data_IF_267221565715
#
_entry.id   IF_267221565715
#
_cell.length_a   1.000
_cell.length_b   1.000
_cell.length_c   1.000
_cell.angle_alpha   90.00
_cell.angle_beta   90.00
_cell.angle_gamma   90.00
#
_symmetry.space_group_name_H-M   'P 1'
#
loop_
_entity.id
_entity.type
_entity.pdbx_description
1 polymer ?
#
# COMPACT_ATOMS: atom_id res chain seq x y z
N UNK A 1 -8.02 -28.50 -2.81
CA UNK A 1 -8.76 -27.54 -4.25
C UNK A 1 -7.84 -28.54 -5.43
N UNK A 2 -9.12 -28.13 -6.42
CA UNK A 2 -8.73 -28.54 -7.81
C UNK A 2 -7.48 -27.81 -8.38
N UNK A 3 -6.95 -28.36 -9.57
CA UNK A 3 -5.91 -27.69 -10.11
C UNK A 3 -6.53 -26.45 -10.95
N UNK A 4 -7.84 -26.62 -10.70
CA UNK A 4 -8.36 -25.12 -11.41
C UNK A 4 -8.48 -24.27 -10.91
N UNK A 5 -8.96 -24.32 -9.58
CA UNK A 5 -9.07 -23.67 -8.70
C UNK A 5 -7.67 -22.93 -8.32
N UNK A 6 -6.71 -22.92 -8.50
CA UNK A 6 -5.10 -22.76 -8.32
C UNK A 6 -4.99 -21.64 -9.86
N UNK A 7 -5.28 -22.39 -10.53
CA UNK A 7 -4.95 -21.42 -12.15
C UNK A 7 -5.72 -20.12 -12.37
N UNK A 8 -7.44 -20.40 -11.59
CA UNK A 8 -8.40 -19.21 -11.60
C UNK A 8 -7.57 -18.27 -10.39
N UNK A 9 -7.15 -18.44 -9.26
CA UNK A 9 -6.64 -17.79 -8.20
C UNK A 9 -5.08 -17.20 -8.72
N UNK A 10 -4.31 -17.84 -9.40
CA UNK A 10 -3.56 -17.32 -9.53
C UNK A 10 -3.56 -16.01 -10.82
N UNK A 11 -4.70 -16.44 -11.91
CA UNK A 11 -5.05 -15.08 -12.55
C UNK A 11 -5.55 -14.17 -11.93
N UNK A 12 -5.84 -14.07 -11.20
CA UNK A 12 -7.34 -13.23 -10.38
C UNK A 12 -5.95 -12.16 -9.75
N UNK A 13 -4.86 -13.26 -9.33
CA UNK A 13 -4.02 -11.64 -8.15
C UNK A 13 -3.22 -11.30 -9.29
N UNK A 14 -3.02 -11.42 -10.69
CA UNK A 14 -2.20 -11.18 -11.66
C UNK A 14 -2.66 -9.94 -12.33
N UNK A 15 -3.88 -10.23 -12.71
CA UNK A 15 -4.72 -9.03 -12.88
C UNK A 15 -5.10 -8.16 -11.90
N UNK A 16 -4.97 -7.87 -10.50
CA UNK A 16 -4.89 -7.19 -9.33
C UNK A 16 -3.89 -6.45 -8.82
N UNK A 17 -2.32 -7.28 -9.38
CA UNK A 17 -1.31 -6.86 -9.38
C UNK A 17 -1.01 -5.63 -10.54
N UNK A 18 -1.38 -6.18 -11.44
CA UNK A 18 -1.92 -5.09 -12.84
C UNK A 18 -2.47 -3.83 -12.29
N UNK A 19 -3.68 -4.07 -11.98
CA UNK A 19 -4.19 -3.03 -11.73
C UNK A 19 -3.98 -2.07 -11.13
N UNK A 20 -3.21 -2.58 -9.45
CA UNK A 20 -2.92 -1.68 -8.71
C UNK A 20 -1.73 -0.58 -8.93
N UNK A 21 -0.81 -1.05 -9.77
CA UNK A 21 0.39 -0.88 -10.87
C UNK A 21 -0.50 0.72 -11.63
N UNK A 22 -1.75 0.51 -11.96
CA UNK A 22 -1.93 2.00 -13.08
C UNK A 22 -2.13 3.20 -12.36
N UNK A 23 -2.57 3.03 -10.96
CA UNK A 23 -2.95 4.51 -10.05
C UNK A 23 -1.68 4.82 -9.41
N UNK A 24 -1.68 5.85 -9.54
CA UNK A 24 -0.97 7.00 -8.81
C UNK A 24 -0.96 6.34 -7.29
N UNK A 25 0.54 6.59 -6.96
CA UNK A 25 0.87 6.14 -5.79
C UNK A 25 1.64 7.15 -5.03
N UNK A 26 1.38 7.49 -3.77
CA UNK A 26 1.87 8.13 -2.65
C UNK A 26 2.60 7.62 -1.52
N UNK A 27 3.62 8.41 -0.93
CA UNK A 27 4.51 8.17 0.26
C UNK A 27 4.44 9.55 0.89
N UNK A 28 4.21 9.34 2.16
CA UNK A 28 4.08 9.63 3.55
C UNK A 28 4.79 9.83 4.48
N UNK A 29 5.82 10.75 4.74
CA UNK A 29 7.16 10.44 5.35
C UNK A 29 7.57 11.52 6.72
N UNK A 30 8.08 11.42 7.65
CA UNK A 30 8.03 12.51 7.98
C UNK A 30 10.08 12.71 7.87
N UNK A 31 10.76 13.81 8.28
CA UNK A 31 11.97 14.27 8.20
C UNK A 31 12.25 14.99 9.63
N UNK A 32 13.62 14.46 10.10
CA UNK A 32 14.20 15.10 11.09
C UNK A 32 13.55 14.92 12.36
N UNK A 33 14.02 14.94 13.46
CA UNK A 33 13.24 14.59 14.77
C UNK A 33 11.72 15.61 14.97
N UNK A 34 10.52 14.58 14.77
CA UNK A 34 9.28 15.34 15.22
C UNK A 34 8.64 14.44 16.39
N UNK A 35 7.82 15.38 17.22
CA UNK A 35 6.84 15.06 18.17
C UNK A 35 5.85 13.98 17.96
N UNK A 36 5.20 13.67 18.66
CA UNK A 36 3.99 12.44 19.32
C UNK A 36 2.63 13.38 18.27
N UNK A 37 2.74 14.56 18.24
CA UNK A 37 1.76 14.83 17.13
C UNK A 37 1.55 14.79 15.98
N UNK A 38 2.61 15.19 15.37
CA UNK A 38 3.12 15.14 14.18
C UNK A 38 3.07 13.81 13.45
N UNK A 39 3.94 13.05 14.34
CA UNK A 39 3.25 11.33 14.27
C UNK A 39 2.53 10.59 13.99
N UNK A 40 1.40 11.10 14.90
CA UNK A 40 0.24 10.70 14.70
C UNK A 40 -0.23 11.12 13.45
N UNK A 41 -0.35 12.39 13.27
CA UNK A 41 -1.20 13.14 11.66
C UNK A 41 -0.61 11.98 10.79
N UNK A 42 0.64 11.76 10.54
CA UNK A 42 1.36 11.07 9.41
C UNK A 42 0.75 9.76 9.37
N UNK A 43 0.89 9.03 10.62
CA UNK A 43 -0.15 8.05 10.76
C UNK A 43 -1.11 8.08 10.10
N UNK A 44 -2.40 8.92 10.81
CA UNK A 44 -3.74 9.01 10.19
C UNK A 44 -3.60 9.55 8.37
N UNK A 45 -2.65 10.30 8.04
CA UNK A 45 -2.81 10.61 6.64
C UNK A 45 -2.26 9.31 5.73
N UNK A 46 -1.45 8.65 6.08
CA UNK A 46 -1.09 7.08 5.78
C UNK A 46 -2.38 6.17 5.45
N UNK A 47 -3.23 6.13 7.00
CA UNK A 47 -4.29 5.08 7.00
C UNK A 47 -5.29 5.87 5.45
N UNK A 48 -5.28 7.31 5.82
CA UNK A 48 -6.49 8.28 4.94
C UNK A 48 -6.09 7.67 3.50
N UNK A 49 -5.20 7.27 2.95
CA UNK A 49 -4.48 7.32 1.94
C UNK A 49 -4.02 5.78 1.53
N UNK A 50 -4.66 5.42 1.95
CA UNK A 50 -4.66 3.29 1.92
C UNK A 50 -5.85 3.36 0.68
N UNK A 51 -5.56 2.54 -0.06
CA UNK A 51 -4.14 0.86 -0.12
C UNK A 51 -3.08 1.46 -0.96
N UNK A 52 -3.02 2.65 -1.64
CA UNK A 52 -2.56 3.52 -2.62
C UNK A 52 -1.03 3.74 -1.89
N UNK A 53 -0.99 3.92 -0.74
CA UNK A 53 0.48 4.81 0.26
C UNK A 53 0.84 3.85 0.80
N UNK A 54 2.64 3.87 0.70
CA UNK A 54 3.27 3.01 1.03
C UNK A 54 3.15 2.93 2.72
N UNK A 55 3.21 1.81 3.15
CA UNK A 55 3.11 1.48 5.07
C UNK A 55 4.56 1.16 5.33
N UNK A 56 5.34 1.21 4.40
CA UNK A 56 6.67 0.65 4.96
C UNK A 56 7.80 1.67 3.54
N UNK A 57 8.08 2.77 3.86
CA UNK A 57 9.29 3.00 2.92
C UNK A 57 11.00 2.93 3.97
N UNK A 58 11.40 2.15 2.86
CA UNK A 58 12.88 2.36 3.00
C UNK A 58 13.62 3.36 2.38
N UNK A 59 13.98 4.10 3.45
CA UNK A 59 14.78 5.38 3.01
C UNK A 59 15.93 5.53 3.57
#
# INVERSE_FOLDING_TARGET
QSKNQKKERAAAQHQAQQEFGTVPHSFVFQRGRVGRSLRQLVADVRRLMEPYTARALKV
#
